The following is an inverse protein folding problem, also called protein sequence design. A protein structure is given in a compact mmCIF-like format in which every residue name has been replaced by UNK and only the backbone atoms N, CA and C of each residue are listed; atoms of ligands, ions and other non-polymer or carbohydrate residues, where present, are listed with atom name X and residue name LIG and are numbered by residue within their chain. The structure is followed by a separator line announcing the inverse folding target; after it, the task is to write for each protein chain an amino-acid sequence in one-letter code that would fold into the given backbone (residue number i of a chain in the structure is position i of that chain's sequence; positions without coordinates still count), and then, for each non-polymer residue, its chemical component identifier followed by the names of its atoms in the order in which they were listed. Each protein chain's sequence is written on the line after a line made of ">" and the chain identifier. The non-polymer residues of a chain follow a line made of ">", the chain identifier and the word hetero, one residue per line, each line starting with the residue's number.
data_IF_996436428854
#
_entry.id   IF_996436428854
#
_cell.length_a   1.000
_cell.length_b   1.000
_cell.length_c   1.000
_cell.angle_alpha   90.00
_cell.angle_beta   90.00
_cell.angle_gamma   90.00
#
_symmetry.space_group_name_H-M   'P 1'
#
loop_
_entity.id
_entity.type
_entity.pdbx_description
1 polymer ?
#
# COMPACT_ATOMS: atom_id res chain seq x y z
N UNK A 1 50.11 -30.79 -21.99
CA UNK A 1 49.90 -29.75 -23.36
C UNK A 1 48.17 -29.68 -22.99
N UNK A 2 47.57 -28.71 -22.00
CA UNK A 2 46.25 -28.50 -21.87
C UNK A 2 45.83 -27.08 -22.70
N UNK A 3 45.33 -27.70 -23.30
CA UNK A 3 44.87 -26.34 -24.42
C UNK A 3 43.55 -25.50 -23.36
N UNK A 4 43.59 -24.67 -22.40
CA UNK A 4 42.42 -23.44 -22.31
C UNK A 4 41.75 -23.01 -22.64
N UNK A 5 40.25 -24.00 -22.95
CA UNK A 5 39.09 -23.41 -23.82
C UNK A 5 38.51 -22.33 -22.88
N UNK A 6 38.96 -20.84 -24.11
CA UNK A 6 38.55 -19.53 -23.67
C UNK A 6 36.94 -19.56 -23.44
N UNK A 7 36.97 -19.46 -22.34
CA UNK A 7 35.28 -19.12 -21.75
C UNK A 7 35.02 -18.04 -22.45
N UNK A 8 33.73 -17.76 -23.16
CA UNK A 8 32.75 -16.85 -23.89
C UNK A 8 32.29 -16.02 -23.04
N UNK A 9 33.11 -15.05 -23.24
CA UNK A 9 32.77 -13.79 -21.75
C UNK A 9 31.05 -13.38 -21.98
N UNK A 10 30.23 -13.82 -23.44
CA UNK A 10 29.50 -12.69 -23.75
C UNK A 10 28.00 -13.25 -23.38
N UNK A 11 27.93 -14.57 -22.25
CA UNK A 11 26.63 -15.42 -21.92
C UNK A 11 26.32 -14.16 -20.84
N UNK A 12 26.49 -13.28 -20.52
CA UNK A 12 26.68 -13.00 -19.02
C UNK A 12 25.59 -11.15 -19.33
N UNK A 13 25.26 -10.83 -20.14
CA UNK A 13 24.58 -9.85 -19.93
C UNK A 13 23.08 -9.36 -20.99
N UNK A 14 22.50 -10.15 -21.10
CA UNK A 14 21.21 -9.32 -22.16
C UNK A 14 20.19 -9.22 -20.67
N UNK A 15 20.91 -8.41 -19.76
CA UNK A 15 19.27 -8.14 -19.21
C UNK A 15 19.14 -6.84 -20.37
N UNK A 16 17.55 -7.87 -20.19
CA UNK A 16 16.68 -7.06 -20.85
C UNK A 16 16.50 -5.93 -20.36
N UNK A 17 16.92 -5.19 -21.05
CA UNK A 17 16.30 -3.58 -20.76
C UNK A 17 14.46 -3.29 -20.86
N UNK A 18 14.00 -4.58 -21.12
CA UNK A 18 11.99 -3.84 -21.59
C UNK A 18 12.02 -3.17 -19.87
N UNK A 19 12.25 -2.16 -20.04
CA UNK A 19 11.48 -1.06 -19.12
C UNK A 19 10.34 -0.60 -20.23
N UNK A 20 9.26 -1.48 -19.64
CA UNK A 20 7.98 -1.16 -20.19
C UNK A 20 7.92 0.16 -19.91
N UNK A 21 7.02 1.01 -21.43
CA UNK A 21 7.10 2.40 -20.92
C UNK A 21 5.99 2.24 -20.05
N UNK A 22 6.85 2.32 -18.56
CA UNK A 22 5.62 2.97 -17.32
C UNK A 22 4.20 3.65 -17.60
N UNK A 23 3.11 2.87 -17.67
CA UNK A 23 2.01 3.34 -17.97
C UNK A 23 2.12 4.64 -16.97
N UNK A 24 1.10 5.14 -17.17
CA UNK A 24 0.30 6.41 -16.10
C UNK A 24 0.15 6.10 -14.49
N UNK A 25 -0.45 5.35 -15.14
CA UNK A 25 -1.00 4.15 -13.80
C UNK A 25 0.48 3.52 -12.94
N UNK A 26 1.48 3.14 -13.74
CA UNK A 26 2.82 2.39 -13.09
C UNK A 26 3.09 4.03 -12.48
N UNK A 27 3.44 4.96 -13.32
CA UNK A 27 4.27 6.60 -12.75
C UNK A 27 3.34 6.92 -11.11
N UNK A 28 2.14 7.07 -11.52
CA UNK A 28 1.40 7.07 -10.08
C UNK A 28 1.48 5.98 -9.06
N UNK A 29 1.34 4.95 -9.02
CA UNK A 29 2.30 3.83 -8.15
C UNK A 29 3.53 4.32 -7.65
N UNK A 30 4.88 4.31 -8.39
CA UNK A 30 6.05 4.47 -7.91
C UNK A 30 5.62 5.65 -7.28
N UNK A 31 4.74 6.99 -7.33
CA UNK A 31 5.01 7.95 -6.77
C UNK A 31 4.34 8.11 -5.02
N UNK A 32 3.31 6.97 -5.42
CA UNK A 32 2.45 6.76 -4.12
C UNK A 32 3.08 5.85 -2.90
N UNK A 33 3.90 5.20 -3.64
CA UNK A 33 5.21 4.03 -3.35
C UNK A 33 6.12 5.17 -2.49
N UNK A 34 6.81 5.89 -2.83
CA UNK A 34 7.80 7.10 -2.44
C UNK A 34 7.33 8.05 -1.13
N UNK A 35 5.63 7.71 -1.26
CA UNK A 35 5.06 8.82 -0.54
C UNK A 35 4.58 7.98 1.07
N UNK A 36 4.34 6.70 0.73
CA UNK A 36 3.93 5.77 1.80
C UNK A 36 5.29 5.13 2.46
N UNK A 37 6.49 5.02 1.99
CA UNK A 37 7.80 4.82 2.50
C UNK A 37 7.98 5.61 3.71
N UNK A 38 7.48 7.09 3.67
CA UNK A 38 7.77 8.02 4.41
C UNK A 38 6.98 8.15 5.68
N UNK A 39 5.90 7.60 5.62
CA UNK A 39 4.89 7.30 6.31
C UNK A 39 5.36 6.80 7.45
N UNK A 40 6.17 5.28 7.47
CA UNK A 40 6.58 4.48 8.59
C UNK A 40 7.60 5.55 9.59
N UNK A 41 8.58 6.12 9.01
CA UNK A 41 9.69 7.14 9.86
C UNK A 41 8.74 8.18 10.37
N UNK A 42 8.08 9.05 9.85
CA UNK A 42 7.00 9.85 10.64
C UNK A 42 6.57 9.37 11.66
N UNK A 43 5.93 8.52 11.85
CA UNK A 43 4.87 7.61 12.55
C UNK A 43 6.25 7.34 14.06
N UNK A 44 7.22 6.88 13.27
CA UNK A 44 8.07 6.64 14.38
C UNK A 44 8.34 7.47 15.47
N UNK A 45 8.61 9.00 14.69
CA UNK A 45 9.03 10.10 15.44
C UNK A 45 8.07 10.62 15.76
N UNK A 46 6.71 10.68 15.50
CA UNK A 46 5.82 10.90 15.94
C UNK A 46 5.23 10.37 17.20
N UNK A 47 5.52 8.77 17.23
CA UNK A 47 5.65 7.76 18.50
C UNK A 47 6.22 8.21 20.09
N UNK A 48 7.56 8.32 19.31
CA UNK A 48 8.58 9.25 19.67
C UNK A 48 8.45 9.99 20.95
N UNK A 49 8.20 11.14 20.13
CA UNK A 49 7.54 12.62 20.43
C UNK A 49 6.49 12.35 21.80
N UNK A 50 5.75 11.37 20.96
CA UNK A 50 3.86 11.34 22.07
C UNK A 50 4.57 10.67 23.76
N UNK A 51 5.77 9.93 23.51
CA UNK A 51 6.33 9.37 24.49
C UNK A 51 7.43 10.47 25.41
N UNK A 52 7.16 10.89 24.85
CA UNK A 52 8.33 11.76 25.55
C UNK A 52 7.54 13.21 26.25
N UNK A 53 6.93 13.56 25.35
CA UNK A 53 5.64 14.19 26.35
C UNK A 53 5.08 13.68 27.18
N UNK A 54 4.76 12.67 27.22
CA UNK A 54 3.98 11.52 27.92
C UNK A 54 4.90 11.67 29.50
N UNK A 55 5.67 10.91 29.24
CA UNK A 55 6.64 10.80 30.10
C UNK A 55 7.76 11.99 30.86
N UNK A 56 7.85 12.87 29.82
CA UNK A 56 9.05 13.88 30.36
C UNK A 56 8.40 15.03 30.74
N UNK A 57 7.31 15.34 30.00
CA UNK A 57 6.44 16.60 30.60
C UNK A 57 5.21 16.34 31.08
N UNK A 58 4.80 15.44 31.07
CA UNK A 58 3.38 14.89 31.68
C UNK A 58 1.72 15.69 31.47
N UNK A 59 1.91 15.20 29.99
CA UNK A 59 1.31 16.02 28.98
C UNK A 59 0.70 15.09 27.82
N UNK A 60 -0.53 15.30 27.93
CA UNK A 60 -0.92 14.57 26.51
C UNK A 60 -1.15 14.96 25.35
N UNK A 61 -0.91 14.42 24.35
CA UNK A 61 -0.94 14.45 22.79
C UNK A 61 -1.78 14.09 21.97
N UNK A 62 -3.04 13.84 22.14
CA UNK A 62 -4.06 13.91 21.33
C UNK A 62 -4.03 13.95 20.26
N UNK A 63 -4.12 14.91 19.68
CA UNK A 63 -3.53 15.62 18.00
C UNK A 63 -2.79 14.48 17.42
N UNK A 64 -1.41 14.15 18.01
CA UNK A 64 -0.22 13.56 17.63
C UNK A 64 -0.67 11.82 17.28
N UNK A 65 -1.07 11.44 18.51
CA UNK A 65 -2.32 9.94 18.63
C UNK A 65 -2.96 10.08 17.37
N UNK A 66 -3.84 10.84 17.09
CA UNK A 66 -4.48 10.20 15.93
C UNK A 66 -3.70 10.16 14.59
N UNK A 67 -2.97 11.45 14.79
CA UNK A 67 -2.22 11.59 13.70
C UNK A 67 -1.05 10.12 13.24
N UNK A 68 -0.73 9.98 14.04
CA UNK A 68 -0.32 8.36 13.93
C UNK A 68 -1.44 7.32 13.21
N UNK A 69 -2.03 7.57 13.90
CA UNK A 69 -3.47 6.54 13.39
C UNK A 69 -3.96 6.72 12.31
N UNK A 70 -3.63 7.97 11.52
CA UNK A 70 -4.35 8.40 10.05
C UNK A 70 -3.26 7.85 9.28
N UNK A 71 -1.82 8.36 9.54
CA UNK A 71 -0.92 7.84 8.80
C UNK A 71 -0.86 6.47 8.81
N UNK A 72 -1.33 5.35 9.71
CA UNK A 72 -1.08 4.29 9.64
C UNK A 72 -2.55 3.66 9.02
N UNK A 73 -3.33 4.05 9.02
CA UNK A 73 -4.55 3.58 8.19
C UNK A 73 -3.97 4.26 6.23
N UNK A 74 -3.50 5.24 6.26
CA UNK A 74 -2.85 5.53 5.02
C UNK A 74 -1.67 4.71 4.32
N UNK A 75 -1.04 4.33 4.93
CA UNK A 75 -0.06 3.35 5.28
C UNK A 75 -0.84 1.86 5.00
N UNK A 76 -1.47 1.36 5.54
CA UNK A 76 -2.24 0.56 4.92
C UNK A 76 -2.86 -0.33 4.06
N UNK A 77 -3.70 1.03 3.70
CA UNK A 77 -4.63 0.97 2.83
C UNK A 77 -3.91 1.37 1.04
N UNK A 78 -3.11 2.31 1.33
CA UNK A 78 -2.45 2.42 0.19
C UNK A 78 -1.09 1.74 -0.11
N UNK A 79 -0.54 1.35 0.98
CA UNK A 79 0.19 -0.10 1.06
C UNK A 79 -0.31 -1.45 0.33
N UNK A 80 -1.61 -1.64 0.61
CA UNK A 80 -2.60 -2.74 0.51
C UNK A 80 -2.34 -2.60 -1.09
N UNK A 81 -2.99 -1.44 -1.66
CA UNK A 81 -3.27 -1.21 -3.15
C UNK A 81 -1.83 -1.53 -4.04
N UNK A 82 -0.63 -1.24 -3.69
CA UNK A 82 1.00 -0.91 -3.90
C UNK A 82 1.01 -2.80 -4.24
N UNK A 83 1.34 -3.66 -3.06
CA UNK A 83 1.18 -4.90 -3.13
C UNK A 83 0.70 -5.71 -3.92
N UNK A 84 -0.91 -5.33 -4.23
CA UNK A 84 -1.66 -5.55 -5.05
C UNK A 84 -0.62 -5.90 -6.62
N UNK A 85 -0.54 -4.58 -6.27
CA UNK A 85 -0.07 -4.20 -8.17
C UNK A 85 1.49 -5.25 -8.48
N UNK A 86 2.37 -5.03 -6.91
CA UNK A 86 3.29 -5.60 -7.60
C UNK A 86 3.32 -7.55 -7.41
N UNK A 87 1.98 -7.91 -7.41
CA UNK A 87 2.11 -9.90 -7.45
C UNK A 87 2.62 -9.59 -5.82
N UNK A 88 2.56 -9.09 -5.35
CA UNK A 88 3.48 -9.24 -3.78
C UNK A 88 2.25 -9.88 -2.50
N UNK A 89 1.35 -10.54 -3.39
CA UNK A 89 -0.09 -11.03 -2.39
C UNK A 89 0.28 -12.55 -2.24
N UNK A 90 0.58 -13.19 -1.14
CA UNK A 90 0.20 -14.22 -0.75
C UNK A 90 -0.58 -15.19 -1.63
N UNK A 91 0.32 -16.25 -2.69
CA UNK A 91 -0.23 -16.85 -3.45
C UNK A 91 -0.07 -18.20 -3.26
N UNK A 92 -0.86 -19.13 -3.15
CA UNK A 92 -0.91 -20.39 -2.44
C UNK A 92 -0.03 -21.23 -3.86
N UNK A 93 1.12 -21.42 -3.83
CA UNK A 93 1.82 -21.18 -4.71
C UNK A 93 1.91 -22.99 -5.44
N UNK A 94 1.77 -23.61 -4.71
CA UNK A 94 1.45 -25.88 -4.80
C UNK A 94 0.90 -25.81 -5.80
N UNK A 95 0.09 -25.52 -6.11
CA UNK A 95 -1.07 -25.56 -7.65
C UNK A 95 -0.40 -24.66 -8.76
N UNK A 96 -0.15 -23.50 -8.45
CA UNK A 96 0.52 -22.61 -9.30
C UNK A 96 1.51 -23.13 -10.23
N UNK A 97 2.65 -23.24 -9.44
CA UNK A 97 3.94 -23.53 -9.87
C UNK A 97 3.44 -24.83 -11.49
N UNK A 98 2.18 -25.41 -11.61
CA UNK A 98 2.12 -26.36 -12.28
C UNK A 98 1.14 -26.11 -13.88
N UNK A 99 0.91 -24.63 -13.18
CA UNK A 99 0.16 -24.07 -14.24
C UNK A 99 0.86 -23.44 -15.78
N UNK A 100 0.67 -23.94 -16.83
CA UNK A 100 1.05 -22.89 -18.13
C UNK A 100 1.15 -21.50 -17.55
N UNK A 101 1.74 -20.40 -18.37
CA UNK A 101 1.37 -19.15 -18.17
C UNK A 101 0.39 -18.64 -18.98
N UNK A 102 -0.59 -19.11 -19.79
CA UNK A 102 -1.56 -19.05 -20.24
C UNK A 102 -2.41 -19.31 -19.18
N UNK A 103 -2.74 -20.20 -18.40
CA UNK A 103 -3.42 -20.81 -17.59
C UNK A 103 -3.26 -19.82 -16.11
N UNK A 104 -2.11 -19.35 -16.04
CA UNK A 104 -1.75 -18.15 -14.91
C UNK A 104 -2.91 -17.43 -15.22
N UNK A 105 -2.26 -16.67 -16.46
CA UNK A 105 -2.92 -15.43 -16.69
C UNK A 105 -4.32 -15.76 -16.16
N UNK A 106 -5.36 -16.78 -17.47
CA UNK A 106 -6.78 -16.88 -16.94
C UNK A 106 -7.40 -17.09 -15.28
N UNK A 107 -6.31 -17.39 -14.39
CA UNK A 107 -6.67 -17.70 -12.93
C UNK A 107 -6.92 -16.51 -12.40
N UNK A 108 -5.70 -15.74 -13.11
CA UNK A 108 -5.55 -14.41 -12.23
C UNK A 108 -6.37 -13.40 -12.66
N UNK A 109 -6.74 -13.28 -13.87
CA UNK A 109 -7.92 -12.24 -14.26
C UNK A 109 -9.34 -13.13 -14.16
N UNK A 110 -9.52 -14.38 -13.84
CA UNK A 110 -11.11 -15.17 -13.45
C UNK A 110 -10.80 -14.48 -11.76
N UNK A 111 -9.81 -14.72 -11.20
CA UNK A 111 -9.64 -14.35 -9.50
C UNK A 111 -9.88 -12.68 -9.48
N UNK A 112 -9.74 -11.96 -9.87
CA UNK A 112 -9.64 -10.51 -10.08
C UNK A 112 -11.52 -10.28 -10.46
N UNK A 113 -11.59 -10.66 -11.42
CA UNK A 113 -13.10 -10.50 -11.93
C UNK A 113 -14.32 -11.11 -10.61
N UNK A 114 -14.16 -12.04 -9.91
CA UNK A 114 -15.09 -12.86 -9.22
C UNK A 114 -14.33 -12.54 -7.98
N UNK A 115 -13.62 -12.28 -7.53
CA UNK A 115 -13.41 -12.18 -5.66
C UNK A 115 -12.98 -10.46 -5.86
N UNK A 116 -12.11 -9.91 -6.42
CA UNK A 116 -11.24 -8.85 -5.95
C UNK A 116 -12.51 -7.17 -6.55
N UNK A 117 -13.09 -7.37 -7.75
CA UNK A 117 -13.96 -6.44 -8.08
C UNK A 117 -15.01 -6.69 -7.75
N UNK A 118 -16.09 -7.66 -7.50
CA UNK A 118 -17.08 -7.62 -6.22
C UNK A 118 -16.96 -7.21 -4.67
N UNK A 119 -16.05 -7.33 -4.58
CA UNK A 119 -15.65 -7.59 -2.83
C UNK A 119 -15.23 -5.29 -2.90
N UNK A 120 -14.07 -5.00 -3.96
CA UNK A 120 -14.27 -3.48 -4.36
C UNK A 120 -15.36 -2.60 -4.27
N UNK A 121 -16.45 -3.14 -5.17
CA UNK A 121 -17.74 -3.07 -5.21
C UNK A 121 -18.57 -2.88 -4.31
N UNK A 122 -18.29 -3.95 -3.39
CA UNK A 122 -19.39 -3.73 -2.26
C UNK A 122 -18.91 -3.05 -1.36
N UNK A 123 -17.67 -2.99 -0.76
CA UNK A 123 -17.03 -1.83 0.21
C UNK A 123 -16.93 -0.58 -0.27
N UNK A 124 -17.34 -0.64 -1.40
CA UNK A 124 -16.85 0.97 -2.10
C UNK A 124 -18.37 1.86 -1.93
N UNK A 125 -19.59 0.47 -2.43
CA UNK A 125 -21.04 0.97 -2.49
C UNK A 125 -21.38 0.99 -0.97
N UNK A 126 -20.97 0.27 0.01
CA UNK A 126 -21.03 0.16 1.36
C UNK A 126 -20.35 1.53 2.07
N UNK A 127 -19.47 1.70 1.93
CA UNK A 127 -18.64 2.93 2.59
C UNK A 127 -19.20 4.49 2.06
N UNK A 128 -20.40 4.57 0.33
CA UNK A 128 -20.60 5.70 -0.14
C UNK A 128 -20.97 6.83 1.51
N UNK A 129 -22.59 6.59 1.80
CA UNK A 129 -22.86 6.81 2.47
C UNK A 129 -22.58 7.32 3.47
N UNK A 130 -21.50 6.32 4.57
CA UNK A 130 -20.78 6.90 5.43
C UNK A 130 -19.20 7.38 5.42
N UNK A 131 -19.03 7.55 4.05
CA UNK A 131 -18.25 8.65 3.94
C UNK A 131 -19.03 10.40 3.17
N UNK A 132 -20.19 10.27 2.76
CA UNK A 132 -20.65 11.26 2.49
C UNK A 132 -21.28 11.96 3.50
N UNK A 133 -21.98 11.19 4.51
CA UNK A 133 -22.40 11.71 5.39
C UNK A 133 -21.21 12.35 6.70
N UNK A 134 -19.76 12.19 6.20
CA UNK A 134 -19.27 12.29 7.52
C UNK A 134 -18.60 13.61 6.57
N UNK A 135 -18.50 14.07 5.17
CA UNK A 135 -18.03 14.95 4.46
C UNK A 135 -18.91 16.16 4.61
N UNK A 136 -20.43 15.58 4.86
CA UNK A 136 -21.51 16.65 5.03
C UNK A 136 -21.46 17.64 6.11
N UNK A 137 -21.31 16.62 7.07
CA UNK A 137 -20.99 17.02 8.67
C UNK A 137 -19.74 17.60 9.18
N UNK A 138 -18.59 17.75 8.18
CA UNK A 138 -17.26 18.09 8.26
C UNK A 138 -16.74 17.38 10.07
N UNK A 139 -16.99 15.80 9.80
CA UNK A 139 -16.75 15.34 11.08
C UNK A 139 -15.07 15.47 11.87
N UNK A 140 -15.55 16.15 13.26
CA UNK A 140 -14.36 16.20 13.59
C UNK A 140 -13.67 14.81 15.19
N UNK A 141 -13.13 14.95 15.58
CA UNK A 141 -12.72 13.58 16.11
C UNK A 141 -13.35 14.32 17.54
N UNK A 142 -14.17 13.44 18.31
CA UNK A 142 -14.98 13.20 19.52
C UNK A 142 -14.14 13.68 20.82
N UNK A 143 -12.82 13.49 20.24
CA UNK A 143 -11.32 13.64 22.22
C UNK A 143 -11.86 15.21 21.90
N UNK A 144 -11.53 15.74 23.03
CA UNK A 144 -10.60 17.39 23.55
C UNK A 144 -9.37 17.21 22.63
N UNK A 145 -8.86 18.40 21.78
CA UNK A 145 -7.73 18.12 21.45
C UNK A 145 -7.44 17.33 20.07
N UNK A 146 -8.37 16.52 19.63
CA UNK A 146 -7.99 15.69 18.46
C UNK A 146 -8.39 16.92 17.30
N UNK A 147 -7.93 15.87 16.18
CA UNK A 147 -7.85 16.78 14.80
C UNK A 147 -8.95 16.66 14.50
N UNK A 148 -9.82 17.43 13.42
CA UNK A 148 -11.06 18.05 12.91
C UNK A 148 -10.57 17.48 11.52
N UNK A 149 -10.33 15.82 11.08
CA UNK A 149 -10.23 15.47 9.53
C UNK A 149 -10.72 14.34 10.01
N UNK A 150 -11.76 13.80 10.39
CA UNK A 150 -12.10 12.26 10.46
C UNK A 150 -12.74 11.98 9.13
N UNK A 151 -13.68 12.85 8.81
CA UNK A 151 -13.90 12.77 7.31
C UNK A 151 -12.83 12.42 6.33
N UNK A 152 -11.53 12.89 6.39
CA UNK A 152 -10.00 12.25 5.30
C UNK A 152 -10.02 11.14 5.55
N UNK A 153 -9.80 10.95 6.98
CA UNK A 153 -9.46 9.21 7.34
C UNK A 153 -10.55 8.81 6.57
N UNK A 154 -12.21 8.87 6.88
CA UNK A 154 -12.71 7.61 6.01
C UNK A 154 -13.25 7.44 5.09
N UNK A 155 -12.36 8.36 4.39
CA UNK A 155 -11.86 9.01 2.48
C UNK A 155 -10.85 7.36 2.09
N UNK A 156 -10.58 7.25 3.15
CA UNK A 156 -9.43 6.12 2.69
C UNK A 156 -9.91 5.02 2.49
N UNK A 157 -10.99 4.24 2.91
CA UNK A 157 -11.95 3.04 2.95
C UNK A 157 -11.72 3.11 1.54
#
# INVERSE_FOLDING_TARGET
>A
MITLHALDKNHGMRIMNHTPQAGRIDQLMIRLEGIVVWCVPIMALLVFFIVLLRYGFNTGAIAAQEAVQYLHAALFMLGAAIALQAEQHVRVDIFYRLFTVRQRAWVNTLGHIVFTLPLCALIGWGSLDYVTDSWGAREASPEPGGLPFVFVLKTLI
#
